data_IF_137663506279
#
_entry.id   IF_137663506279
#
_cell.length_a   1.000
_cell.length_b   1.000
_cell.length_c   1.000
_cell.angle_alpha   90.00
_cell.angle_beta   90.00
_cell.angle_gamma   90.00
#
_symmetry.space_group_name_H-M   'P 1'
#
loop_
_entity.id
_entity.type
_entity.pdbx_description
1 polymer ?
#
# COMPACT_ATOMS: atom_id res chain seq x y z
N UNK A 1 -19.46 33.29 -10.05
CA UNK A 1 -19.21 32.09 -10.32
C UNK A 1 -17.97 31.00 -9.82
N UNK A 2 -17.84 30.94 -9.13
CA UNK A 2 -17.22 29.75 -8.42
C UNK A 2 -17.02 28.58 -9.43
N UNK A 3 -15.88 28.15 -9.53
CA UNK A 3 -15.45 27.15 -10.26
C UNK A 3 -15.34 25.80 -9.28
N UNK A 4 -15.77 24.91 -9.09
CA UNK A 4 -16.04 23.85 -8.37
C UNK A 4 -15.03 22.88 -9.12
N UNK A 5 -13.46 22.80 -7.93
CA UNK A 5 -12.78 22.00 -7.94
C UNK A 5 -13.25 20.73 -7.68
N UNK A 6 -12.53 19.97 -8.62
CA UNK A 6 -13.06 17.87 -8.41
C UNK A 6 -12.16 17.88 -6.55
N UNK A 7 -12.88 17.06 -6.24
CA UNK A 7 -12.03 16.26 -5.23
C UNK A 7 -11.14 15.61 -5.38
N UNK A 8 -9.93 15.54 -5.12
CA UNK A 8 -8.84 14.51 -5.64
C UNK A 8 -9.05 13.03 -5.43
N UNK A 9 -10.39 12.94 -4.58
CA UNK A 9 -10.89 11.42 -4.64
C UNK A 9 -11.16 11.07 -6.14
N UNK A 10 -11.76 12.11 -6.96
CA UNK A 10 -12.40 12.06 -7.94
C UNK A 10 -11.34 12.27 -8.83
N UNK A 11 -10.29 12.92 -8.96
CA UNK A 11 -8.95 12.67 -10.01
C UNK A 11 -8.37 11.68 -9.81
N UNK A 12 -8.86 10.60 -8.67
CA UNK A 12 -7.68 9.96 -8.32
C UNK A 12 -8.48 8.29 -9.27
N UNK A 13 -9.95 8.49 -9.05
CA UNK A 13 -10.95 7.82 -9.94
C UNK A 13 -10.65 8.25 -11.40
N UNK A 14 -10.36 8.94 -12.13
CA UNK A 14 -10.31 9.39 -13.10
C UNK A 14 -9.09 8.64 -13.23
N UNK A 15 -7.88 9.04 -12.98
CA UNK A 15 -6.60 8.59 -13.58
C UNK A 15 -6.29 6.79 -13.21
N UNK A 16 -7.46 6.15 -12.24
CA UNK A 16 -6.98 4.83 -12.14
C UNK A 16 -7.87 4.26 -13.68
N UNK A 17 -9.04 5.10 -13.62
CA UNK A 17 -9.67 4.29 -14.97
C UNK A 17 -9.31 4.96 -16.35
N UNK A 18 -8.56 6.01 -16.55
CA UNK A 18 -7.50 5.81 -17.80
C UNK A 18 -6.61 5.02 -18.20
N UNK A 19 -6.22 4.17 -17.16
CA UNK A 19 -5.44 2.93 -17.43
C UNK A 19 -5.87 1.55 -17.86
N UNK A 20 -7.13 1.88 -17.82
CA UNK A 20 -7.92 0.75 -18.03
C UNK A 20 -7.58 -0.35 -19.29
N UNK A 21 -7.37 0.09 -20.51
CA UNK A 21 -6.36 -0.93 -21.31
C UNK A 21 -5.09 -1.19 -20.61
N UNK A 22 -4.48 -0.88 -20.30
CA UNK A 22 -2.95 -0.90 -19.39
C UNK A 22 -3.47 -2.49 -19.20
N UNK A 23 -4.80 -1.92 -17.57
CA UNK A 23 -5.02 -3.23 -16.98
C UNK A 23 -5.55 -4.57 -17.80
N UNK A 24 -6.15 -4.24 -18.80
CA UNK A 24 -6.80 -5.34 -19.40
C UNK A 24 -6.34 -6.20 -20.06
N UNK A 25 -4.68 -6.00 -20.40
CA UNK A 25 -3.36 -6.45 -21.04
C UNK A 25 -2.82 -6.92 -19.85
N UNK A 26 -2.76 -7.04 -18.56
CA UNK A 26 -2.39 -7.57 -17.65
C UNK A 26 -2.31 -9.16 -17.67
N UNK A 27 -1.75 -9.70 -16.99
CA UNK A 27 -2.60 -11.01 -16.66
C UNK A 27 -3.49 -11.29 -15.57
N UNK A 28 -4.17 -11.91 -15.17
CA UNK A 28 -5.66 -12.18 -14.10
C UNK A 28 -4.83 -11.25 -13.02
N UNK A 29 -3.71 -12.36 -12.38
CA UNK A 29 -3.66 -11.85 -11.19
C UNK A 29 -2.53 -10.84 -10.79
N UNK A 30 -1.80 -10.17 -12.11
CA UNK A 30 -1.68 -8.75 -11.95
C UNK A 30 -2.93 -7.68 -12.20
N UNK A 31 -3.74 -8.54 -12.59
CA UNK A 31 -4.86 -7.39 -12.70
C UNK A 31 -5.33 -7.06 -11.06
N UNK A 32 -5.11 -8.18 -10.17
CA UNK A 32 -6.03 -7.65 -8.93
C UNK A 32 -4.00 -6.71 -8.33
N UNK A 33 -3.14 -7.43 -8.44
CA UNK A 33 -2.17 -6.55 -8.37
C UNK A 33 -2.41 -4.59 -8.23
N UNK A 34 -2.44 -4.60 -9.83
CA UNK A 34 -2.64 -3.04 -10.14
C UNK A 34 -3.85 -2.70 -9.50
N UNK A 35 -5.22 -3.48 -8.93
CA UNK A 35 -5.79 -2.53 -8.55
C UNK A 35 -5.40 -2.01 -6.93
N UNK A 36 -5.07 -2.90 -6.59
CA UNK A 36 -4.24 -2.57 -4.96
C UNK A 36 -3.43 -1.53 -4.88
N UNK A 37 -2.68 -1.17 -6.35
CA UNK A 37 -2.12 0.20 -6.34
C UNK A 37 -2.99 1.10 -5.94
N UNK A 38 -4.25 1.48 -6.30
CA UNK A 38 -4.82 2.50 -6.46
C UNK A 38 -5.56 2.62 -5.16
N UNK A 39 -6.21 1.22 -5.00
CA UNK A 39 -6.63 1.10 -3.51
C UNK A 39 -5.73 1.28 -2.67
N UNK A 40 -4.68 1.49 -2.78
CA UNK A 40 -3.48 1.66 -1.80
C UNK A 40 -3.44 3.00 -1.45
N UNK A 41 -3.43 3.77 -2.92
CA UNK A 41 -3.21 4.98 -3.02
C UNK A 41 -4.45 6.02 -2.05
N UNK A 42 -5.34 5.50 -1.99
CA UNK A 42 -6.68 6.13 -1.54
C UNK A 42 -6.49 6.53 -0.28
N UNK A 43 -5.64 5.69 0.75
CA UNK A 43 -5.11 5.89 1.96
C UNK A 43 -4.83 7.19 1.99
N UNK A 44 -3.86 7.86 1.41
CA UNK A 44 -3.04 8.59 1.00
C UNK A 44 -3.68 10.42 0.57
N UNK A 45 -5.13 10.22 0.08
CA UNK A 45 -5.38 11.39 -0.52
C UNK A 45 -5.74 12.92 -0.13
N UNK A 46 -5.52 12.75 1.41
CA UNK A 46 -5.12 14.05 2.20
C UNK A 46 -3.70 14.54 1.97
N UNK A 47 -2.63 13.61 2.35
CA UNK A 47 -1.71 13.98 1.83
C UNK A 47 -0.68 14.34 0.10
N UNK A 48 -1.40 13.69 -0.45
CA UNK A 48 -1.50 13.68 -1.86
C UNK A 48 -2.67 15.44 -2.43
N UNK A 49 -3.28 16.03 -1.85
CA UNK A 49 -3.64 17.06 -2.00
C UNK A 49 -2.37 18.18 -1.76
N UNK A 50 -2.09 17.99 -0.55
CA UNK A 50 -0.97 19.26 -0.07
C UNK A 50 0.73 18.56 -1.01
N UNK A 51 0.53 17.59 -2.23
CA UNK A 51 1.78 17.52 -2.70
C UNK A 51 1.73 19.19 -3.46
N UNK A 52 0.29 19.06 -4.18
CA UNK A 52 0.41 20.44 -5.23
C UNK A 52 1.32 20.02 -6.22
N UNK A 53 1.03 18.94 -7.05
CA UNK A 53 1.60 18.26 -8.30
C UNK A 53 1.00 18.99 -9.41
N UNK A 54 1.82 19.31 -10.44
CA UNK A 54 1.08 19.69 -11.43
C UNK A 54 -0.31 18.36 -12.51
N UNK A 55 1.23 17.04 -12.08
CA UNK A 55 0.58 16.19 -12.56
C UNK A 55 -0.19 15.49 -11.60
N UNK A 56 -1.45 15.07 -11.35
CA UNK A 56 -1.53 14.34 -10.07
C UNK A 56 -1.08 12.80 -10.14
N UNK A 57 -0.51 12.16 -11.29
CA UNK A 57 -0.09 10.64 -11.38
C UNK A 57 0.99 10.80 -10.52
N UNK A 58 1.88 11.56 -10.43
CA UNK A 58 3.40 12.29 -9.77
C UNK A 58 2.50 11.73 -7.58
N UNK A 59 1.71 12.51 -7.35
CA UNK A 59 1.25 12.35 -6.24
C UNK A 59 0.67 11.02 -5.82
N UNK A 60 -0.27 10.37 -6.74
CA UNK A 60 -0.82 8.98 -6.58
C UNK A 60 0.39 8.14 -6.27
N UNK A 61 1.46 8.15 -7.25
CA UNK A 61 2.64 7.25 -7.34
C UNK A 61 3.45 7.15 -5.73
N UNK A 62 3.65 8.75 -5.19
CA UNK A 62 4.30 8.52 -4.34
C UNK A 62 3.09 7.99 -2.89
N UNK A 63 2.22 8.26 -3.36
CA UNK A 63 1.66 7.55 -1.84
C UNK A 63 1.41 6.34 -2.26
N UNK A 64 1.37 5.64 -3.43
CA UNK A 64 1.51 4.15 -3.63
C UNK A 64 3.05 3.44 -2.95
N UNK A 65 3.78 4.40 -2.93
CA UNK A 65 5.17 3.79 -2.94
C UNK A 65 5.29 4.15 -1.59
N UNK A 66 4.29 4.67 -0.78
CA UNK A 66 4.15 5.30 0.87
C UNK A 66 3.92 3.73 1.59
N UNK A 67 2.67 3.54 0.91
CA UNK A 67 2.03 2.44 1.37
C UNK A 67 2.90 1.00 1.32
N UNK A 68 3.33 0.81 -0.16
CA UNK A 68 4.23 -0.20 -0.44
C UNK A 68 5.49 -0.13 0.68
N UNK A 69 6.09 0.82 0.83
CA UNK A 69 7.21 0.86 2.15
C UNK A 69 6.59 0.38 3.22
N UNK A 70 5.46 0.89 3.68
CA UNK A 70 5.18 0.72 4.98
C UNK A 70 4.92 -1.22 4.50
N UNK A 71 4.37 -1.61 4.17
CA UNK A 71 4.21 -3.14 3.88
C UNK A 71 5.29 -4.13 3.47
N UNK A 72 6.37 -3.46 3.12
CA UNK A 72 7.55 -4.56 2.98
C UNK A 72 8.65 -4.38 4.29
N UNK A 73 8.06 -2.85 5.30
CA UNK A 73 8.68 -3.06 6.74
C UNK A 73 7.96 -3.76 7.54
N UNK A 74 7.03 -3.63 7.46
CA UNK A 74 5.99 -4.58 8.16
C UNK A 74 6.04 -6.40 7.94
N UNK A 75 6.27 -6.28 6.64
CA UNK A 75 6.27 -7.92 6.41
C UNK A 75 8.09 -8.51 6.55
N UNK A 76 9.02 -7.06 6.53
CA UNK A 76 10.13 -7.63 7.47
C UNK A 76 10.32 -7.98 8.92
N UNK A 77 9.50 -7.00 9.41
CA UNK A 77 9.33 -7.23 10.67
C UNK A 77 8.54 -8.36 11.03
N UNK A 78 7.59 -8.91 10.48
CA UNK A 78 7.02 -10.16 10.40
C UNK A 78 7.84 -11.22 10.37
N UNK A 79 8.68 -11.56 9.54
CA UNK A 79 10.18 -12.04 8.98
C UNK A 79 10.79 -12.80 10.31
N UNK A 80 11.43 -11.37 10.46
CA UNK A 80 12.08 -11.31 11.25
C UNK A 80 11.51 -12.06 13.54
N UNK A 81 10.65 -11.27 12.96
CA UNK A 81 9.65 -11.99 14.38
C UNK A 81 9.37 -13.49 14.50
N UNK A 82 9.17 -14.07 13.30
CA UNK A 82 9.13 -15.45 13.11
C UNK A 82 10.36 -16.12 13.28
N UNK A 83 11.23 -15.52 12.40
CA UNK A 83 12.99 -16.36 12.43
C UNK A 83 13.31 -16.42 13.44
N UNK A 84 12.74 -15.53 14.82
CA UNK A 84 13.21 -15.73 16.07
C UNK A 84 12.61 -16.70 16.52
N UNK A 85 11.58 -16.75 16.55
CA UNK A 85 10.13 -17.50 16.83
C UNK A 85 10.77 -19.36 16.69
N UNK A 86 11.15 -19.36 15.36
CA UNK A 86 12.13 -20.50 14.99
C UNK A 86 13.10 -20.95 15.83
N UNK A 87 14.28 -19.78 15.59
CA UNK A 87 15.09 -20.26 16.52
C UNK A 87 15.10 -20.25 18.12
N UNK A 88 13.99 -19.77 18.38
CA UNK A 88 14.05 -19.62 19.94
C UNK A 88 14.35 -20.97 20.34
N UNK A 89 14.81 -21.56 21.75
CA UNK A 89 14.98 -22.60 22.04
C UNK A 89 13.86 -23.50 22.82
N UNK A 90 13.60 -24.19 22.40
CA UNK A 90 12.36 -24.81 22.45
C UNK A 90 12.25 -25.35 24.03
N UNK A 91 11.04 -24.55 24.58
CA UNK A 91 11.41 -25.09 26.15
C UNK A 91 10.08 -25.91 26.02
N UNK A 92 9.90 -26.75 25.50
CA UNK A 92 8.49 -27.46 25.85
C UNK A 92 8.20 -27.49 27.43
N UNK A 93 9.12 -27.64 27.75
CA UNK A 93 8.43 -27.95 29.24
C UNK A 93 8.26 -26.35 29.75
N UNK A 94 7.51 -26.06 30.33
CA UNK A 94 7.13 -25.27 30.94
C UNK A 94 8.07 -24.79 32.27
N UNK A 95 8.67 -23.76 32.63
CA UNK A 95 9.69 -24.30 33.33
C UNK A 95 9.50 -24.10 34.20
N UNK A 96 9.98 -24.98 34.90
CA UNK A 96 9.66 -25.82 35.68
C UNK A 96 10.02 -25.49 37.02
N UNK A 97 9.55 -24.71 37.95
CA UNK A 97 9.47 -24.27 39.32
C UNK A 97 10.77 -25.44 39.69
N UNK A 98 11.64 -24.98 40.17
CA UNK A 98 12.70 -25.70 40.46
C UNK A 98 11.82 -26.19 41.77
N UNK A 99 12.03 -26.60 41.88
CA UNK A 99 11.63 -27.49 43.07
C UNK A 99 12.23 -27.45 44.26
#
# INVERSE_FOLDING_TARGET
MGRTVAPFSQILEAEFDSWNKFRRALRREDQEAFDGLFAAAKYHVAAMVYASRLTPLEAILMGIMVEHQKAIMQLREGIRALEAAIQAPLTLTPQEPAA
#
